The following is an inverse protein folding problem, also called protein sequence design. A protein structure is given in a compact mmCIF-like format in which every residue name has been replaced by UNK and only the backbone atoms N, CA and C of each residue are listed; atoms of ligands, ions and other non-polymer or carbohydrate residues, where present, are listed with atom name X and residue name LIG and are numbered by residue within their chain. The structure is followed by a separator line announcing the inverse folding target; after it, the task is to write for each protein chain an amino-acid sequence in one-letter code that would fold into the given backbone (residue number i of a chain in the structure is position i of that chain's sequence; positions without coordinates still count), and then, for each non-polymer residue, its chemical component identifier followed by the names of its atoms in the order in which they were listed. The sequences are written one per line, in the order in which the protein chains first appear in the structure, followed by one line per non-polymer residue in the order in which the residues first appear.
data_IF_738698634159
#
_entry.id   IF_738698634159
#
_cell.length_a   1.000
_cell.length_b   1.000
_cell.length_c   1.000
_cell.angle_alpha   90.00
_cell.angle_beta   90.00
_cell.angle_gamma   90.00
#
_symmetry.space_group_name_H-M   'P 1'
#
loop_
_entity.id
_entity.type
_entity.pdbx_description
1 polymer ?
#
# COMPACT_ATOMS: atom_id res chain seq x y z
N UNK A 1 7.40 4.71 10.51
CA UNK A 1 7.60 3.80 11.36
C UNK A 1 6.31 2.46 10.82
N UNK A 2 7.20 2.00 9.88
CA UNK A 2 6.11 0.82 8.69
C UNK A 2 6.08 -0.35 9.97
N UNK A 3 6.76 -0.93 11.17
CA UNK A 3 7.11 -2.00 11.93
C UNK A 3 6.21 -1.57 12.91
N UNK A 4 6.10 0.00 13.35
CA UNK A 4 4.52 -0.20 14.32
C UNK A 4 3.12 -0.03 14.03
N UNK A 5 3.00 0.19 12.77
CA UNK A 5 1.65 -0.32 11.88
C UNK A 5 1.89 -1.70 11.54
N UNK A 6 2.32 -2.49 11.20
CA UNK A 6 2.91 -3.56 11.38
C UNK A 6 2.64 -4.89 13.03
N UNK A 7 2.91 -4.31 13.54
CA UNK A 7 2.70 -4.33 14.98
C UNK A 7 1.00 -4.66 15.66
N UNK A 8 0.34 -3.36 15.68
CA UNK A 8 -0.78 -3.15 15.56
C UNK A 8 -1.77 -3.08 14.37
N UNK A 9 -1.15 -4.31 13.72
CA UNK A 9 -1.93 -4.19 12.21
C UNK A 9 -2.38 -5.50 11.42
N UNK A 10 -1.23 -6.06 11.67
CA UNK A 10 -1.18 -7.80 11.44
C UNK A 10 -0.83 -8.66 12.26
N UNK A 11 -0.81 -8.26 14.13
CA UNK A 11 -1.03 -9.63 14.91
C UNK A 11 -2.67 -9.17 15.94
N UNK A 12 -2.42 -10.23 16.75
CA UNK A 12 -3.96 -10.27 16.88
C UNK A 12 -3.55 -9.76 19.01
N UNK A 13 -4.60 -8.86 19.78
CA UNK A 13 -4.02 -8.67 20.79
C UNK A 13 -4.81 -9.56 21.90
N UNK A 14 -5.11 -10.82 21.76
CA UNK A 14 -5.00 -12.01 21.96
C UNK A 14 -3.90 -12.92 22.23
N UNK A 15 -3.13 -12.81 20.93
CA UNK A 15 -1.83 -13.69 21.17
C UNK A 15 -0.52 -13.04 21.56
N UNK A 16 -0.49 -11.34 21.62
CA UNK A 16 0.36 -10.79 22.17
C UNK A 16 -0.04 -9.78 22.90
N UNK A 17 0.65 -9.06 23.66
CA UNK A 17 0.87 -7.57 24.51
C UNK A 17 1.52 -6.73 23.61
N UNK A 18 0.49 -5.97 22.87
CA UNK A 18 0.90 -5.06 21.41
C UNK A 18 1.43 -3.84 22.63
N UNK A 19 1.00 -3.48 23.85
CA UNK A 19 1.86 -2.07 24.81
C UNK A 19 2.43 -2.52 25.31
N UNK A 20 3.23 -3.86 25.48
CA UNK A 20 4.40 -4.04 26.11
C UNK A 20 5.32 -3.20 26.26
N UNK A 21 5.59 -2.50 24.87
CA UNK A 21 6.84 -1.72 24.72
C UNK A 21 5.98 -0.23 23.52
N UNK A 22 4.99 0.37 24.36
CA UNK A 22 4.61 1.08 23.47
C UNK A 22 3.81 2.56 24.25
N UNK A 23 4.40 3.65 24.43
CA UNK A 23 4.40 4.70 25.15
C UNK A 23 2.88 5.01 24.77
N UNK A 24 1.81 4.75 25.83
CA UNK A 24 0.14 5.37 25.90
C UNK A 24 0.06 5.63 27.41
N UNK A 25 -1.52 6.29 27.52
CA UNK A 25 -2.19 6.26 28.79
C UNK A 25 -3.20 6.56 29.09
N UNK A 26 -3.69 5.92 30.17
CA UNK A 26 -4.68 5.66 30.20
C UNK A 26 -6.38 6.56 30.03
N UNK A 27 -7.30 6.57 29.27
CA UNK A 27 -8.05 7.46 29.20
C UNK A 27 -9.20 7.94 30.16
N UNK A 28 -9.73 8.52 30.12
CA UNK A 28 -11.21 8.93 30.56
C UNK A 28 -12.57 7.65 30.93
N UNK A 29 -12.60 6.73 29.99
CA UNK A 29 -13.18 5.48 29.42
C UNK A 29 -12.32 4.24 30.07
N UNK A 30 -11.07 4.52 30.38
CA UNK A 30 -10.34 3.02 30.57
C UNK A 30 -9.42 2.53 29.67
N UNK A 31 -9.85 3.34 28.46
CA UNK A 31 -8.90 2.52 27.16
C UNK A 31 -7.70 3.19 27.02
N UNK A 32 -6.72 2.38 26.83
CA UNK A 32 -5.58 2.95 26.54
C UNK A 32 -5.41 3.85 25.26
N UNK A 33 -4.78 4.85 25.38
CA UNK A 33 -4.58 6.26 24.22
C UNK A 33 -3.16 5.42 23.87
N UNK A 34 -2.65 5.56 22.80
CA UNK A 34 -1.06 5.37 22.30
C UNK A 34 -0.94 6.75 22.09
N UNK A 35 0.33 6.64 22.31
CA UNK A 35 0.91 8.15 21.88
C UNK A 35 2.32 8.12 21.01
N UNK A 36 2.65 7.39 21.06
CA UNK A 36 3.65 6.52 19.81
C UNK A 36 3.21 7.16 18.36
N UNK A 37 3.71 7.94 17.26
CA UNK A 37 2.95 7.83 16.45
C UNK A 37 2.34 8.71 15.97
N UNK A 38 1.52 9.00 17.26
CA UNK A 38 0.11 9.99 17.21
C UNK A 38 -0.05 11.93 17.01
N UNK A 39 -0.80 12.13 16.13
CA UNK A 39 -0.75 13.82 16.50
C UNK A 39 -1.97 14.17 17.25
N UNK A 40 -3.22 13.40 17.28
CA UNK A 40 -4.26 13.60 17.62
C UNK A 40 -5.07 12.18 18.26
N UNK A 41 -5.98 11.97 19.16
CA UNK A 41 -6.90 10.74 19.68
C UNK A 41 -8.04 11.47 19.56
N UNK A 42 -9.02 10.90 19.51
CA UNK A 42 -10.23 10.57 20.57
C UNK A 42 -10.68 9.47 20.82
N UNK A 43 -11.67 9.92 22.19
CA UNK A 43 -11.64 8.71 22.96
C UNK A 43 -13.92 8.87 23.03
N UNK A 44 -13.85 7.76 23.00
CA UNK A 44 -15.73 7.85 22.56
C UNK A 44 -16.31 6.19 23.34
N UNK A 45 -17.09 7.15 23.96
CA UNK A 45 -18.41 5.47 24.69
C UNK A 45 -19.18 5.15 23.83
N UNK A 46 -19.06 4.09 23.52
CA UNK A 46 -20.38 3.48 22.43
C UNK A 46 -21.67 3.85 23.11
N UNK A 47 -22.74 4.06 21.99
CA UNK A 47 -23.76 4.34 22.72
C UNK A 47 -24.72 3.56 21.59
N UNK A 48 -24.22 3.13 20.35
CA UNK A 48 -24.94 2.21 19.46
C UNK A 48 -24.33 1.22 18.96
N UNK A 49 -24.57 0.15 18.65
CA UNK A 49 -23.85 -1.22 17.95
C UNK A 49 -24.46 -1.32 16.16
N UNK A 50 -24.10 -1.21 15.14
CA UNK A 50 -24.58 -2.09 14.38
C UNK A 50 -24.23 -2.97 13.26
N UNK A 51 -24.99 -4.28 12.66
CA UNK A 51 -24.20 -5.10 11.93
C UNK A 51 -24.08 -4.85 10.68
N UNK A 52 -22.82 -5.05 10.15
CA UNK A 52 -22.73 -5.23 8.76
C UNK A 52 -21.98 -6.43 8.48
N UNK A 53 -22.69 -7.23 8.71
CA UNK A 53 -22.35 -8.61 8.48
C UNK A 53 -20.63 -9.49 8.70
N UNK A 54 -19.61 -9.10 7.83
CA UNK A 54 -18.20 -8.85 8.84
C UNK A 54 -17.91 -8.24 9.60
N UNK A 55 -18.55 -7.07 10.03
CA UNK A 55 -17.62 -5.88 10.20
C UNK A 55 -19.23 -5.71 11.79
N UNK A 56 -18.85 -5.00 12.84
CA UNK A 56 -19.77 -3.69 13.49
C UNK A 56 -19.55 -2.82 13.36
N UNK A 57 -20.35 -1.50 12.90
CA UNK A 57 -20.01 -0.25 13.05
C UNK A 57 -20.61 0.17 14.93
N UNK A 58 -19.61 1.08 15.16
CA UNK A 58 -19.68 1.25 16.61
C UNK A 58 -19.89 2.79 16.19
N UNK A 59 -21.17 3.62 16.81
CA UNK A 59 -21.34 4.54 16.79
C UNK A 59 -21.20 5.20 18.38
N UNK A 60 -20.02 6.17 18.55
CA UNK A 60 -19.60 6.56 19.72
C UNK A 60 -19.53 8.18 20.16
N UNK A 61 -20.12 7.92 21.48
CA UNK A 61 -19.88 9.97 21.75
C UNK A 61 -18.79 9.96 22.82
N UNK A 62 -18.44 10.56 21.48
CA UNK A 62 -16.81 11.62 22.13
C UNK A 62 -17.12 12.17 23.47
N UNK A 63 -15.87 11.67 24.30
CA UNK A 63 -15.67 12.07 25.75
C UNK A 63 -14.60 12.77 25.86
N UNK A 64 -13.86 12.53 25.16
CA UNK A 64 -12.29 13.12 25.41
C UNK A 64 -11.86 13.29 23.81
N UNK A 65 -10.96 14.44 23.54
CA UNK A 65 -10.11 15.01 22.28
C UNK A 65 -9.01 15.53 22.46
N UNK A 66 -7.90 15.52 21.93
CA UNK A 66 -6.85 16.19 22.19
C UNK A 66 -5.61 16.15 20.78
N UNK A 67 -5.22 17.44 20.65
CA UNK A 67 -4.25 17.19 19.67
C UNK A 67 -2.80 17.38 20.62
N UNK A 68 -2.12 16.78 20.45
CA UNK A 68 -0.91 15.96 20.82
C UNK A 68 0.23 16.72 20.49
N UNK A 69 0.18 17.29 18.74
CA UNK A 69 1.21 16.97 18.28
C UNK A 69 0.78 18.27 16.79
N UNK A 70 1.40 19.06 16.14
CA UNK A 70 1.31 19.26 14.97
C UNK A 70 1.64 18.44 13.68
N UNK A 71 1.44 18.30 13.01
CA UNK A 71 2.44 17.39 11.59
C UNK A 71 1.15 17.19 10.61
N UNK A 72 1.41 16.26 9.34
CA UNK A 72 0.94 15.85 8.59
C UNK A 72 0.33 14.47 8.91
N UNK A 73 -1.17 14.30 8.46
CA UNK A 73 -1.60 13.29 8.64
C UNK A 73 -1.15 12.17 8.13
N UNK A 74 -0.97 10.89 8.65
CA UNK A 74 -1.22 10.00 7.20
C UNK A 74 -2.30 9.32 6.37
N UNK A 75 -1.97 9.25 5.47
CA UNK A 75 -3.27 9.50 4.35
C UNK A 75 -3.17 8.14 4.10
N UNK A 76 -4.28 6.95 4.21
CA UNK A 76 -4.09 5.61 3.45
C UNK A 76 -3.61 5.63 2.25
N UNK A 77 -3.69 6.47 1.04
CA UNK A 77 -3.33 6.57 -0.19
C UNK A 77 -1.72 6.91 0.41
N UNK A 78 -1.19 7.59 0.84
CA UNK A 78 -0.01 7.96 0.92
C UNK A 78 0.93 6.48 1.61
N UNK A 79 -0.01 5.47 2.76
CA UNK A 79 0.55 4.50 2.94
C UNK A 79 0.77 2.85 2.07
N UNK A 80 -0.33 3.33 1.28
CA UNK A 80 -0.18 2.09 0.42
C UNK A 80 0.50 2.42 -0.97
N UNK A 81 0.66 3.67 -1.28
CA UNK A 81 1.47 4.01 -2.46
C UNK A 81 2.78 4.50 -2.40
N UNK A 82 3.02 5.43 -1.66
CA UNK A 82 4.72 5.31 -0.73
C UNK A 82 5.07 5.05 -0.14
N UNK A 83 4.39 4.21 1.09
CA UNK A 83 5.36 3.54 2.15
C UNK A 83 5.40 2.01 1.69
N UNK A 84 4.72 1.51 0.60
CA UNK A 84 4.64 -0.03 0.67
C UNK A 84 4.27 -0.38 1.46
N UNK A 85 2.96 -0.14 2.42
CA UNK A 85 2.08 -0.44 3.29
C UNK A 85 1.04 -2.10 2.51
N UNK A 86 1.38 -3.09 3.19
CA UNK A 86 0.38 -3.73 3.07
C UNK A 86 -0.79 -3.69 3.86
N UNK A 87 -2.12 -4.37 3.81
CA UNK A 87 -2.85 -4.80 4.37
C UNK A 87 -3.53 -5.60 4.72
N UNK A 88 -3.91 -6.53 5.74
CA UNK A 88 -3.79 -7.78 5.94
C UNK A 88 -5.42 -7.89 5.15
N UNK A 89 -6.04 -9.78 5.33
CA UNK A 89 -6.75 -9.38 4.57
C UNK A 89 -8.44 -9.60 5.20
N UNK A 90 -8.21 -9.51 6.57
CA UNK A 90 -9.19 -9.26 7.68
C UNK A 90 -9.76 -7.51 7.25
N UNK A 91 -9.10 -6.94 6.82
CA UNK A 91 -9.28 -5.50 7.06
C UNK A 91 -10.69 -4.85 6.15
N UNK A 92 -11.47 -4.35 6.70
CA UNK A 92 -12.61 -3.55 5.71
C UNK A 92 -12.04 -3.01 4.29
N UNK A 93 -10.75 -2.65 4.65
CA UNK A 93 -10.28 -1.57 3.79
C UNK A 93 -9.32 -2.78 2.59
N UNK A 94 -9.43 -3.64 2.83
CA UNK A 94 -9.03 -4.67 1.94
C UNK A 94 -9.58 -5.03 0.57
N UNK A 95 -9.33 -4.01 -0.42
CA UNK A 95 -9.68 -4.38 -1.50
C UNK A 95 -8.74 -5.32 -1.93
N UNK A 96 -8.91 -6.38 -2.46
CA UNK A 96 -8.04 -7.79 -2.90
C UNK A 96 -8.14 -6.56 -4.20
N UNK A 97 -6.50 -6.24 -4.43
CA UNK A 97 -5.49 -5.66 -5.33
C UNK A 97 -5.99 -6.65 -6.76
N UNK A 98 -6.56 -5.77 -7.82
CA UNK A 98 -6.07 -7.05 -8.85
C UNK A 98 -4.72 -6.99 -8.83
N UNK A 99 -3.91 -8.06 -8.84
CA UNK A 99 -3.18 -8.22 -8.94
C UNK A 99 -2.30 -6.66 -9.29
N UNK A 100 -1.63 -6.14 -8.77
CA UNK A 100 -0.34 -5.29 -9.57
C UNK A 100 0.78 -6.24 -9.54
N UNK A 101 0.74 -6.54 -11.25
CA UNK A 101 1.62 -7.66 -11.43
C UNK A 101 3.06 -6.71 -11.09
N UNK A 102 3.44 -7.04 -10.17
CA UNK A 102 4.42 -6.26 -9.53
C UNK A 102 5.88 -6.60 -10.36
N UNK A 103 6.44 -5.10 -10.36
CA UNK A 103 7.64 -4.96 -11.78
C UNK A 103 9.04 -6.29 -11.04
N UNK A 104 8.38 -7.12 -10.24
CA UNK A 104 9.63 -8.30 -10.26
C UNK A 104 9.12 -9.90 -11.29
N UNK A 105 7.32 -9.85 -11.93
CA UNK A 105 7.02 -10.68 -12.69
C UNK A 105 6.81 -10.09 -14.07
N UNK A 106 7.62 -8.91 -14.37
CA UNK A 106 7.50 -8.13 -15.94
C UNK A 106 8.56 -8.59 -16.58
N UNK A 107 8.67 -9.18 -17.25
CA UNK A 107 8.94 -10.75 -18.30
C UNK A 107 9.84 -9.55 -19.07
N UNK A 108 11.45 -9.35 -19.29
CA UNK A 108 12.18 -8.41 -19.83
C UNK A 108 12.11 -9.34 -21.61
N UNK A 109 12.19 -7.81 -22.36
CA UNK A 109 12.37 -8.41 -23.80
C UNK A 109 13.47 -8.47 -24.64
N UNK A 110 14.14 -9.32 -25.39
CA UNK A 110 15.34 -8.67 -26.39
C UNK A 110 14.98 -8.81 -27.74
N UNK A 111 15.62 -8.01 -28.08
CA UNK A 111 15.36 -7.79 -29.85
C UNK A 111 16.13 -8.70 -30.44
N UNK A 112 15.82 -10.28 -31.11
CA UNK A 112 16.61 -11.14 -31.75
C UNK A 112 17.80 -9.86 -32.88
N UNK A 113 17.35 -8.96 -33.50
CA UNK A 113 18.28 -8.43 -34.42
C UNK A 113 19.27 -7.25 -33.91
N UNK A 114 19.21 -6.56 -32.48
CA UNK A 114 20.06 -5.98 -32.68
C UNK A 114 20.44 -6.05 -30.81
N UNK A 115 19.74 -6.99 -30.07
CA UNK A 115 19.95 -7.40 -28.87
C UNK A 115 19.30 -6.14 -27.78
N UNK A 116 18.72 -5.65 -28.17
CA UNK A 116 18.32 -4.34 -26.97
C UNK A 116 17.22 -5.11 -26.69
N UNK A 117 17.40 -4.76 -25.17
CA UNK A 117 16.73 -4.83 -24.24
C UNK A 117 15.33 -4.31 -23.78
N UNK A 118 14.02 -4.48 -23.94
CA UNK A 118 13.05 -3.61 -23.40
C UNK A 118 13.00 -4.57 -22.12
N UNK A 119 13.11 -2.93 -20.95
CA UNK A 119 13.10 -2.82 -19.43
C UNK A 119 11.59 -2.53 -19.11
N UNK A 120 10.60 -3.31 -18.89
CA UNK A 120 9.59 -2.73 -18.30
C UNK A 120 9.57 -1.80 -17.22
N UNK A 121 10.68 -2.02 -16.04
CA UNK A 121 11.08 -0.76 -14.99
C UNK A 121 10.92 0.37 -15.72
N UNK A 122 12.26 0.19 -16.75
CA UNK A 122 12.63 1.83 -17.00
C UNK A 122 11.80 2.24 -18.13
N UNK A 123 10.70 1.41 -19.00
CA UNK A 123 9.94 1.81 -20.19
C UNK A 123 11.21 2.29 -21.22
N UNK A 124 9.89 2.79 -22.31
CA UNK A 124 11.25 3.29 -23.08
C UNK A 124 11.15 4.97 -23.37
N UNK A 125 11.56 5.54 -22.73
CA UNK A 125 10.89 7.30 -23.05
C UNK A 125 11.27 7.95 -24.37
N UNK A 126 12.39 7.59 -24.96
CA UNK A 126 12.32 8.39 -26.22
C UNK A 126 11.26 7.60 -27.28
N UNK A 127 10.93 6.58 -27.32
CA UNK A 127 9.49 6.29 -27.66
C UNK A 127 8.12 7.09 -26.96
N UNK A 128 8.07 7.34 -25.97
CA UNK A 128 7.23 8.10 -25.28
C UNK A 128 6.39 7.09 -24.36
N UNK A 129 7.13 5.99 -24.02
CA UNK A 129 6.36 4.56 -23.17
C UNK A 129 7.05 4.76 -21.71
N UNK A 130 6.37 5.02 -20.89
CA UNK A 130 6.51 5.37 -19.17
C UNK A 130 7.28 4.46 -18.94
N UNK A 131 7.90 4.38 -17.48
CA UNK A 131 8.32 3.26 -16.63
C UNK A 131 6.94 2.58 -15.89
N UNK A 132 7.37 1.45 -15.95
CA UNK A 132 6.02 0.79 -15.25
C UNK A 132 5.53 -0.07 -16.93
N UNK A 133 5.52 0.03 -18.32
CA UNK A 133 4.69 -0.59 -19.48
C UNK A 133 5.26 -1.77 -19.79
N UNK A 134 3.96 -2.95 -19.16
CA UNK A 134 4.70 -4.04 -19.94
C UNK A 134 4.90 -3.95 -21.47
N UNK A 135 5.89 -5.27 -21.77
CA UNK A 135 5.71 -5.23 -23.26
C UNK A 135 4.42 -5.71 -24.15
N UNK A 136 3.37 -6.22 -23.23
CA UNK A 136 2.69 -6.63 -23.78
C UNK A 136 1.23 -5.11 -23.94
N UNK A 137 2.00 -4.54 -23.72
CA UNK A 137 0.66 -3.28 -23.00
C UNK A 137 1.68 -1.97 -24.40
N UNK A 138 2.72 -2.37 -24.70
CA UNK A 138 3.55 -1.78 -25.77
C UNK A 138 2.44 -0.88 -26.78
N UNK A 139 2.49 0.33 -27.44
CA UNK A 139 2.00 0.35 -28.47
C UNK A 139 1.94 -0.12 -30.11
N UNK A 140 0.82 -0.19 -31.05
CA UNK A 140 1.19 -1.43 -31.83
C UNK A 140 2.18 -0.91 -32.62
N UNK A 141 2.31 0.83 -32.53
CA UNK A 141 3.43 1.21 -33.54
C UNK A 141 4.86 1.28 -32.84
N UNK A 142 5.28 0.95 -31.86
CA UNK A 142 6.56 0.71 -31.55
C UNK A 142 7.36 -0.15 -31.60
N UNK A 143 8.39 0.48 -32.05
CA UNK A 143 9.43 -0.59 -33.00
C UNK A 143 10.72 -0.40 -31.78
N UNK A 144 11.86 -0.76 -32.15
CA UNK A 144 12.62 -1.00 -31.36
C UNK A 144 13.72 0.28 -31.53
N UNK A 145 14.04 1.03 -30.27
CA UNK A 145 14.50 1.97 -30.49
C UNK A 145 15.92 2.48 -31.17
N UNK A 146 16.41 1.03 -31.48
CA UNK A 146 18.03 0.77 -31.64
C UNK A 146 17.86 0.40 -33.28
N UNK A 147 16.84 -0.55 -33.72
CA UNK A 147 17.24 -1.06 -35.51
C UNK A 147 15.67 -0.90 -35.49
N UNK A 148 14.81 -0.22 -35.44
CA UNK A 148 13.42 0.26 -36.03
C UNK A 148 12.57 -1.12 -36.01
N UNK A 149 13.02 -2.76 -35.64
CA UNK A 149 12.47 -3.72 -35.96
C UNK A 149 11.34 -3.77 -34.65
N UNK A 150 9.75 -4.03 -35.80
CA UNK A 150 8.85 -4.59 -35.09
C UNK A 150 8.93 -5.50 -33.75
N UNK A 151 7.84 -5.57 -33.04
CA UNK A 151 7.99 -6.13 -31.47
C UNK A 151 7.70 -7.63 -31.76
N UNK A 152 7.22 -8.13 -32.76
CA UNK A 152 7.45 -9.42 -33.65
C UNK A 152 9.07 -10.20 -33.77
N UNK A 153 10.15 -9.30 -33.70
CA UNK A 153 11.44 -9.37 -33.71
C UNK A 153 12.47 -9.30 -32.17
N UNK A 154 10.93 -9.77 -31.11
CA UNK A 154 11.34 -9.56 -29.67
C UNK A 154 11.16 -11.17 -28.71
N UNK A 155 11.91 -11.08 -28.51
CA UNK A 155 12.04 -12.40 -27.58
C UNK A 155 11.68 -12.73 -26.29
N UNK A 156 11.33 -13.13 -24.98
CA UNK A 156 11.21 -13.19 -23.97
C UNK A 156 12.59 -13.61 -22.87
N UNK A 157 13.40 -12.41 -22.63
CA UNK A 157 14.86 -12.52 -21.92
C UNK A 157 14.31 -13.71 -20.46
N UNK A 158 15.13 -15.16 -20.56
CA UNK A 158 14.61 -15.68 -19.07
C UNK A 158 15.82 -15.37 -18.13
#
# INVERSE_FOLDING_TARGET
PLNFIGHFGFKSGRDIDKFAEVHYKIGKTGAPIVLDHTLAYLEARVTKEMDAGTHTIFVGKVVEAENLKEGVCMTYAYYHQVKGGKTPKTAATYLKEPLKKGAADMEKFRCTVCGYVYDPEKGDLDSGVKPGTPFEELPGDWVCPVCGAGKEKFEKEA
#
